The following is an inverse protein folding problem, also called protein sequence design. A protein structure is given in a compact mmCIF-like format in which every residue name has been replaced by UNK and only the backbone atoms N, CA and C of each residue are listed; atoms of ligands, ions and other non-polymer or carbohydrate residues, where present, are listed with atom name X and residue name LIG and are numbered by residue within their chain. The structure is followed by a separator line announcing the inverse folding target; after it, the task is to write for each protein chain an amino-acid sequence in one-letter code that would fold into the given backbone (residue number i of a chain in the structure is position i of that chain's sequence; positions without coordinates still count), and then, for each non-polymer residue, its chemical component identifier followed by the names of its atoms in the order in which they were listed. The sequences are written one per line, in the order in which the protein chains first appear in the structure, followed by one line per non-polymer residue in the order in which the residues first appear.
data_IF_731296969581
#
_entry.id   IF_731296969581
#
_cell.length_a   1.000
_cell.length_b   1.000
_cell.length_c   1.000
_cell.angle_alpha   90.00
_cell.angle_beta   90.00
_cell.angle_gamma   90.00
#
_symmetry.space_group_name_H-M   'P 1'
#
loop_
_entity.id
_entity.type
_entity.pdbx_description
1 polymer ?
#
# COMPACT_ATOMS: atom_id res chain seq x y z
N UNK A 1 -22.78 -5.91 -16.88
CA UNK A 1 -21.76 -7.11 -17.28
C UNK A 1 -21.23 -8.11 -16.54
N UNK A 2 -21.32 -9.42 -17.30
CA UNK A 2 -20.90 -9.98 -16.29
C UNK A 2 -19.35 -10.61 -17.29
N UNK A 3 -18.27 -10.86 -16.14
CA UNK A 3 -17.29 -10.85 -16.76
C UNK A 3 -17.50 -12.45 -17.81
N UNK A 4 -16.78 -12.91 -18.97
CA UNK A 4 -16.98 -14.23 -19.35
C UNK A 4 -15.93 -15.36 -18.21
N UNK A 5 -16.34 -16.60 -18.02
CA UNK A 5 -15.35 -17.55 -17.77
C UNK A 5 -13.83 -17.25 -17.79
N UNK A 6 -13.58 -17.75 -16.51
CA UNK A 6 -11.72 -17.60 -16.71
C UNK A 6 -11.42 -19.09 -16.25
N UNK A 7 -11.54 -19.91 -17.22
CA UNK A 7 -10.55 -20.88 -17.28
C UNK A 7 -9.34 -21.17 -16.84
N UNK A 8 -8.50 -20.31 -17.11
CA UNK A 8 -6.62 -20.21 -17.26
C UNK A 8 -6.34 -18.89 -17.35
N UNK A 9 -5.73 -18.22 -16.58
CA UNK A 9 -5.45 -16.78 -16.08
C UNK A 9 -3.94 -17.01 -16.76
N UNK A 10 -3.94 -16.04 -17.06
CA UNK A 10 -2.27 -15.31 -17.01
C UNK A 10 -2.05 -13.71 -16.46
N UNK A 11 -1.31 -13.87 -15.57
CA UNK A 11 -0.38 -12.34 -14.59
C UNK A 11 0.55 -12.38 -15.09
N UNK A 12 0.76 -10.83 -15.95
CA UNK A 12 1.64 -10.08 -16.48
C UNK A 12 1.83 -8.91 -14.76
N UNK A 13 3.58 -9.22 -14.58
CA UNK A 13 3.79 -8.55 -13.63
C UNK A 13 5.36 -8.16 -13.94
N UNK A 14 5.79 -7.21 -13.31
CA UNK A 14 7.25 -7.22 -13.79
C UNK A 14 8.25 -7.28 -12.98
N UNK A 15 8.19 -7.89 -11.72
CA UNK A 15 8.82 -8.66 -10.85
C UNK A 15 7.92 -9.37 -9.60
N UNK A 16 8.69 -10.13 -8.80
CA UNK A 16 8.22 -10.37 -7.74
C UNK A 16 7.50 -9.26 -6.64
N UNK A 17 6.94 -9.55 -6.20
CA UNK A 17 6.37 -8.45 -4.92
C UNK A 17 6.28 -9.16 -3.99
N UNK A 18 6.34 -8.63 -2.53
CA UNK A 18 5.35 -8.88 -0.90
C UNK A 18 4.22 -8.93 -0.74
N UNK A 19 3.13 -7.61 -1.38
CA UNK A 19 2.18 -7.79 -1.39
C UNK A 19 1.24 -8.60 -2.69
N UNK A 20 1.38 -9.20 -3.30
CA UNK A 20 1.15 -9.62 -4.43
C UNK A 20 1.53 -11.59 -4.36
N UNK A 21 2.58 -11.60 -3.93
CA UNK A 21 2.77 -13.12 -3.41
C UNK A 21 1.79 -13.94 -2.80
N UNK A 22 1.37 -13.39 -1.44
CA UNK A 22 0.31 -14.31 -0.72
C UNK A 22 -1.10 -14.20 -2.18
N UNK A 23 -1.22 -13.04 -2.48
CA UNK A 23 -2.69 -13.13 -3.52
C UNK A 23 -2.69 -14.10 -4.75
N UNK A 24 -1.51 -14.17 -5.06
CA UNK A 24 -1.42 -15.51 -6.55
C UNK A 24 -1.03 -16.95 -5.34
N UNK A 25 -0.66 -16.97 -3.88
CA UNK A 25 -0.34 -18.43 -3.65
C UNK A 25 -2.07 -18.54 -3.32
N UNK A 26 -3.26 -17.60 -2.65
CA UNK A 26 -4.67 -17.89 -2.76
C UNK A 26 -5.18 -18.52 -4.15
N UNK A 27 -5.24 -17.60 -4.98
CA UNK A 27 -5.43 -18.38 -6.33
C UNK A 27 -5.53 -18.97 -7.06
N UNK A 28 -3.87 -19.28 -6.66
CA UNK A 28 -3.51 -21.09 -7.61
C UNK A 28 -4.15 -21.98 -6.99
N UNK A 29 -4.30 -21.50 -5.22
CA UNK A 29 -5.27 -23.22 -4.88
C UNK A 29 -7.01 -22.97 -5.23
N UNK A 30 -7.79 -22.03 -5.48
CA UNK A 30 -8.84 -21.79 -6.25
C UNK A 30 -8.69 -21.80 -8.00
N UNK A 31 -8.01 -21.18 -8.76
CA UNK A 31 -8.13 -21.40 -9.98
C UNK A 31 -6.60 -21.45 -10.95
N UNK A 32 -6.85 -21.76 -12.10
CA UNK A 32 -5.60 -22.36 -12.67
C UNK A 32 -4.44 -21.02 -13.33
N UNK A 33 -3.80 -20.59 -12.67
CA UNK A 33 -2.76 -19.04 -12.94
C UNK A 33 -1.92 -19.58 -13.11
N UNK A 34 -1.27 -19.00 -13.86
CA UNK A 34 0.74 -18.68 -14.11
C UNK A 34 0.95 -17.30 -14.18
N UNK A 35 1.97 -16.87 -13.54
CA UNK A 35 2.55 -15.30 -13.25
C UNK A 35 3.89 -15.22 -14.34
N UNK A 36 3.89 -14.34 -15.24
CA UNK A 36 4.93 -14.16 -16.23
C UNK A 36 5.59 -13.02 -15.45
N UNK A 37 6.93 -13.01 -15.27
CA UNK A 37 8.02 -11.94 -14.53
C UNK A 37 8.94 -11.85 -15.75
N UNK A 38 9.18 -10.04 -15.80
CA UNK A 38 9.79 -9.83 -16.72
C UNK A 38 11.18 -9.84 -16.69
N UNK A 39 11.76 -9.80 -14.90
CA UNK A 39 12.72 -9.84 -14.49
C UNK A 39 13.11 -10.62 -13.61
N UNK A 40 14.44 -11.25 -13.19
CA UNK A 40 14.62 -12.05 -11.87
C UNK A 40 15.19 -11.04 -10.49
N UNK A 41 15.40 -9.76 -11.03
CA UNK A 41 15.57 -8.70 -10.22
C UNK A 41 15.13 -8.52 -9.11
N UNK A 42 14.38 -9.74 -8.39
CA UNK A 42 13.71 -9.10 -6.77
C UNK A 42 14.52 -9.35 -5.60
N UNK A 43 16.02 -10.28 -5.62
CA UNK A 43 16.53 -10.33 -4.88
C UNK A 43 17.99 -9.64 -4.95
N UNK A 44 18.44 -8.93 -3.41
CA UNK A 44 18.81 -7.93 -3.16
C UNK A 44 19.00 -7.00 -4.01
N UNK A 45 17.56 -6.24 -4.14
CA UNK A 45 17.76 -5.03 -5.00
C UNK A 45 18.37 -3.91 -3.72
N UNK A 46 19.08 -3.02 -4.61
CA UNK A 46 19.01 -1.24 -4.04
C UNK A 46 18.06 -1.12 -3.89
N UNK A 47 17.27 -0.58 -3.21
CA UNK A 47 16.31 0.56 -2.93
C UNK A 47 16.87 1.70 -2.74
N UNK A 48 16.96 2.81 -3.46
CA UNK A 48 17.23 4.02 -3.48
C UNK A 48 16.65 4.70 -2.44
N UNK A 49 15.57 4.20 -1.86
CA UNK A 49 14.82 5.30 -1.20
C UNK A 49 14.96 4.93 0.24
N UNK A 50 15.62 3.50 0.90
CA UNK A 50 16.26 3.08 1.32
C UNK A 50 17.59 3.23 1.68
N UNK A 51 18.13 3.30 1.00
CA UNK A 51 19.72 3.74 0.76
C UNK A 51 20.56 2.32 0.87
N UNK A 52 19.43 1.14 0.61
CA UNK A 52 20.44 -0.47 1.20
C UNK A 52 19.32 -1.28 -0.06
N UNK A 53 20.49 -2.45 -0.08
CA UNK A 53 19.68 -3.75 -0.21
C UNK A 53 18.99 -4.15 0.12
N UNK A 54 17.37 -4.23 -0.68
CA UNK A 54 16.54 -5.23 0.14
C UNK A 54 16.20 -6.75 -0.14
N UNK A 55 16.67 -7.66 0.53
CA UNK A 55 15.96 -8.67 0.27
C UNK A 55 14.76 -9.06 1.43
N UNK A 56 13.38 -9.80 0.86
CA UNK A 56 12.08 -9.77 1.55
C UNK A 56 12.32 -11.09 2.59
N UNK A 57 11.85 -11.09 3.59
CA UNK A 57 11.72 -12.48 4.81
C UNK A 57 10.61 -12.84 4.64
N UNK A 58 9.68 -13.25 3.42
CA UNK A 58 8.67 -13.32 2.74
C UNK A 58 9.06 -14.41 1.97
N UNK A 59 7.99 -15.34 1.40
CA UNK A 59 8.42 -16.30 0.37
C UNK A 59 7.47 -15.75 -1.04
N UNK A 60 8.02 -15.33 -2.12
CA UNK A 60 7.68 -14.68 -3.26
C UNK A 60 7.34 -15.19 -4.63
N UNK A 61 7.82 -16.62 -4.37
CA UNK A 61 7.61 -17.28 -5.57
C UNK A 61 6.94 -18.48 -4.89
N UNK A 62 6.90 -18.97 -3.94
CA UNK A 62 6.22 -20.25 -4.00
C UNK A 62 4.53 -20.15 -4.00
N UNK A 63 4.16 -21.91 -4.35
CA UNK A 63 2.95 -21.50 -4.03
C UNK A 63 2.19 -21.56 -5.16
N UNK A 64 2.31 -20.86 -6.25
CA UNK A 64 1.76 -20.90 -7.47
C UNK A 64 2.62 -20.79 -8.44
N UNK A 65 2.18 -21.03 -9.74
CA UNK A 65 3.21 -21.52 -11.16
C UNK A 65 3.56 -20.30 -11.53
N UNK A 66 4.70 -19.70 -11.75
CA UNK A 66 5.70 -18.83 -12.43
C UNK A 66 6.47 -19.31 -13.74
N UNK A 67 6.84 -18.11 -14.51
CA UNK A 67 8.19 -17.88 -15.40
C UNK A 67 9.07 -16.65 -15.43
N UNK A 68 10.03 -16.61 -15.36
CA UNK A 68 10.54 -15.38 -15.59
C UNK A 68 10.97 -15.28 -17.40
N UNK A 69 9.36 -14.47 -18.03
CA UNK A 69 9.46 -14.57 -19.47
C UNK A 69 8.46 -13.66 -19.99
N UNK A 70 8.25 -12.44 -20.88
CA UNK A 70 8.00 -11.68 -21.50
C UNK A 70 7.45 -12.18 -23.03
N UNK A 71 7.99 -13.23 -23.45
CA UNK A 71 7.93 -13.74 -24.77
C UNK A 71 6.33 -13.93 -25.10
N UNK A 72 6.15 -13.23 -25.62
CA UNK A 72 4.26 -13.85 -26.58
C UNK A 72 4.40 -15.29 -26.84
N UNK A 73 5.14 -15.68 -27.21
CA UNK A 73 5.41 -17.46 -27.19
C UNK A 73 5.14 -17.47 -26.23
N UNK A 74 5.59 -17.47 -24.96
CA UNK A 74 5.69 -18.84 -23.99
C UNK A 74 4.33 -18.29 -23.19
N UNK A 75 3.80 -16.88 -23.43
CA UNK A 75 2.49 -16.58 -22.66
C UNK A 75 1.28 -17.17 -23.84
N UNK A 76 1.07 -17.22 -25.46
CA UNK A 76 0.48 -18.28 -26.39
C UNK A 76 0.17 -19.75 -25.53
N UNK A 77 2.07 -20.14 -25.33
CA UNK A 77 1.79 -22.12 -25.35
C UNK A 77 1.29 -22.01 -24.21
N UNK A 78 1.14 -21.02 -22.93
CA UNK A 78 0.05 -21.54 -21.89
C UNK A 78 -1.39 -21.04 -22.16
N UNK A 79 -1.94 -20.97 -23.58
CA UNK A 79 -3.77 -20.92 -23.85
C UNK A 79 -4.21 -20.48 -22.78
N UNK A 80 -3.70 -18.89 -21.98
CA UNK A 80 -4.68 -18.02 -21.45
C UNK A 80 -6.37 -17.76 -22.03
N UNK A 81 -7.17 -17.84 -21.00
CA UNK A 81 -8.56 -17.54 -21.31
C UNK A 81 -8.40 -15.95 -21.57
N UNK A 82 -8.02 -15.36 -19.82
CA UNK A 82 -7.50 -13.98 -19.77
C UNK A 82 -6.51 -13.84 -19.63
N UNK A 83 -6.13 -12.69 -19.33
CA UNK A 83 -4.79 -11.95 -19.03
C UNK A 83 -4.90 -10.62 -18.50
N UNK A 84 -4.15 -10.82 -17.22
CA UNK A 84 -4.39 -9.66 -15.95
C UNK A 84 -2.96 -9.31 -15.91
N UNK A 85 -2.84 -7.53 -16.20
CA UNK A 85 -1.49 -7.74 -16.33
C UNK A 85 -1.72 -6.24 -15.03
N UNK A 86 -0.71 -6.14 -14.66
CA UNK A 86 -0.14 -5.03 -13.89
C UNK A 86 0.61 -3.71 -13.84
N UNK A 87 -0.08 -2.79 -14.59
CA UNK A 87 0.28 -1.43 -15.20
C UNK A 87 1.13 -1.62 -16.31
N UNK A 88 0.62 -0.73 -16.67
CA UNK A 88 1.44 -0.18 -18.42
C UNK A 88 2.53 0.03 -18.96
N UNK A 89 3.45 0.82 -18.08
CA UNK A 89 4.67 1.70 -17.99
C UNK A 89 5.88 0.95 -18.96
N UNK A 90 5.83 -0.38 -18.69
CA UNK A 90 6.95 -1.08 -19.02
C UNK A 90 6.79 -1.64 -20.03
N UNK A 91 7.44 -1.59 -21.59
CA UNK A 91 7.37 -1.87 -22.82
C UNK A 91 6.84 -3.33 -23.25
N UNK A 92 7.54 -4.24 -22.32
CA UNK A 92 7.12 -5.78 -22.34
C UNK A 92 5.32 -5.64 -22.16
N UNK A 93 4.51 -4.92 -21.14
CA UNK A 93 3.50 -4.80 -20.85
C UNK A 93 2.99 -4.30 -21.65
N UNK A 94 3.18 -3.07 -22.42
CA UNK A 94 2.84 -2.45 -23.83
C UNK A 94 2.49 -3.42 -25.38
N UNK A 95 3.63 -4.07 -25.03
CA UNK A 95 4.04 -4.91 -26.22
C UNK A 95 2.61 -5.95 -26.29
N UNK A 96 2.68 -6.76 -24.63
CA UNK A 96 1.41 -7.74 -25.15
C UNK A 96 0.21 -7.22 -24.80
N UNK A 97 -0.40 -5.64 -24.42
CA UNK A 97 -1.70 -5.40 -24.57
C UNK A 97 -1.76 -4.90 -26.14
N UNK A 98 -0.82 -4.62 -26.83
CA UNK A 98 -0.95 -4.68 -28.24
C UNK A 98 -1.25 -5.70 -29.09
N UNK A 99 -0.69 -7.00 -28.34
CA UNK A 99 -0.64 -7.93 -29.25
C UNK A 99 -2.16 -8.93 -29.40
N UNK A 100 -2.35 -8.82 -27.91
CA UNK A 100 -3.49 -9.81 -27.56
C UNK A 100 -5.40 -9.03 -27.03
N UNK A 101 -4.71 -7.66 -27.68
CA UNK A 101 -6.27 -6.78 -27.76
C UNK A 101 -7.02 -7.38 -28.65
N UNK A 102 -8.12 -7.51 -28.27
CA UNK A 102 -9.19 -7.99 -28.98
C UNK A 102 -9.15 -9.91 -29.70
N UNK A 103 -8.06 -10.47 -28.93
CA UNK A 103 -7.74 -12.10 -29.11
C UNK A 103 -8.47 -12.89 -27.63
N UNK A 104 -7.76 -12.22 -26.77
CA UNK A 104 -8.28 -12.67 -25.85
C UNK A 104 -8.67 -11.58 -24.64
N UNK A 105 -9.39 -12.03 -23.81
CA UNK A 105 -9.66 -11.21 -22.88
C UNK A 105 -8.68 -10.37 -21.72
N UNK A 106 -8.63 -8.82 -21.94
CA UNK A 106 -7.42 -8.32 -20.96
C UNK A 106 -8.26 -7.58 -19.85
N UNK A 107 -7.76 -7.79 -18.77
CA UNK A 107 -7.96 -7.33 -17.48
C UNK A 107 -6.43 -6.47 -17.11
N UNK A 108 -6.71 -4.93 -16.92
CA UNK A 108 -5.94 -4.20 -16.60
C UNK A 108 -6.26 -3.91 -14.45
N UNK A 109 -4.87 -3.78 -13.94
CA UNK A 109 -4.81 -3.81 -12.17
C UNK A 109 -3.82 -2.14 -12.40
N UNK A 110 -4.31 -1.10 -12.01
CA UNK A 110 -3.32 -0.13 -11.29
C UNK A 110 -3.78 0.75 -10.69
N UNK A 111 -2.82 1.58 -9.40
CA UNK A 111 -3.14 2.14 -8.70
C UNK A 111 -3.14 3.53 -8.78
N UNK A 112 -3.07 4.27 -10.16
CA UNK A 112 -2.58 5.45 -10.18
C UNK A 112 -3.88 6.42 -9.95
N UNK A 113 -3.51 7.73 -9.36
CA UNK A 113 -4.76 8.58 -9.21
C UNK A 113 -4.55 9.95 -9.64
N UNK A 114 -5.74 11.18 -9.30
CA UNK A 114 -5.57 12.12 -9.58
C UNK A 114 -4.49 13.45 -8.76
N UNK A 115 -4.73 12.92 -7.50
CA UNK A 115 -4.05 13.70 -6.54
C UNK A 115 -2.73 14.50 -6.75
N UNK A 116 -2.44 13.73 -7.37
CA UNK A 116 -0.99 15.04 -8.45
C UNK A 116 -0.65 15.19 -9.46
N UNK A 117 -1.96 16.44 -10.19
CA UNK A 117 -2.26 16.80 -11.24
C UNK A 117 -1.11 17.17 -11.86
N UNK A 118 -0.51 16.85 -13.04
CA UNK A 118 0.62 17.58 -13.92
C UNK A 118 0.31 18.57 -14.68
N UNK A 119 0.57 19.56 -14.72
CA UNK A 119 0.27 20.44 -15.61
C UNK A 119 0.78 21.26 -16.54
N UNK A 120 1.43 19.95 -17.50
CA UNK A 120 2.41 20.38 -18.69
C UNK A 120 2.01 19.99 -20.06
N UNK A 121 2.17 20.10 -20.92
CA UNK A 121 2.03 19.69 -22.54
C UNK A 121 2.46 18.08 -22.32
N UNK A 122 3.08 17.66 -21.47
CA UNK A 122 3.45 16.19 -21.13
C UNK A 122 2.03 15.63 -20.26
N UNK A 123 1.13 15.76 -19.92
CA UNK A 123 0.06 15.62 -19.74
C UNK A 123 -0.75 15.41 -20.67
N UNK A 124 -0.81 16.38 -21.70
CA UNK A 124 -1.50 15.66 -22.60
C UNK A 124 -1.07 14.69 -23.33
N UNK A 125 0.08 14.51 -23.39
CA UNK A 125 0.86 13.51 -24.58
C UNK A 125 0.80 12.43 -23.50
N UNK A 126 0.64 11.95 -22.35
CA UNK A 126 0.40 10.60 -21.07
C UNK A 126 -1.62 10.37 -21.42
N UNK A 127 -2.20 11.77 -21.40
CA UNK A 127 -3.26 11.24 -21.75
C UNK A 127 -4.06 10.83 -23.28
N UNK A 128 -3.20 11.40 -23.72
CA UNK A 128 -3.67 10.69 -25.58
C UNK A 128 -2.95 9.42 -25.31
N UNK A 129 -1.91 9.04 -24.70
CA UNK A 129 -1.19 7.35 -24.74
C UNK A 129 -1.85 6.72 -24.07
N UNK A 130 -2.62 7.06 -22.84
CA UNK A 130 -3.36 6.79 -21.62
C UNK A 130 -4.40 5.83 -22.43
N UNK A 131 -5.70 7.26 -23.02
CA UNK A 131 -6.79 6.19 -23.84
C UNK A 131 -6.55 5.43 -25.19
N UNK A 132 -5.24 5.72 -25.86
CA UNK A 132 -5.25 4.28 -26.69
C UNK A 132 -4.66 3.21 -26.10
N UNK A 133 -3.98 3.24 -25.03
CA UNK A 133 -3.83 1.50 -23.93
C UNK A 133 -5.52 1.55 -23.13
N UNK A 134 -5.99 1.98 -22.81
CA UNK A 134 -6.98 1.74 -22.28
C UNK A 134 -8.36 1.55 -23.22
N UNK A 135 -8.25 1.98 -24.32
CA UNK A 135 -8.83 1.44 -25.71
C UNK A 135 -9.12 0.02 -26.28
N UNK A 136 -7.87 -0.45 -25.60
CA UNK A 136 -7.38 -1.58 -25.64
C UNK A 136 -7.58 -3.35 -24.34
N UNK A 137 -8.20 -2.51 -23.52
CA UNK A 137 -9.00 -3.15 -22.13
C UNK A 137 -9.78 -3.86 -22.09
N UNK A 138 -10.23 -4.54 -21.61
CA UNK A 138 -11.23 -5.15 -21.58
C UNK A 138 -12.42 -4.91 -20.03
N UNK A 139 -11.71 -5.09 -19.41
CA UNK A 139 -12.07 -4.73 -18.15
C UNK A 139 -11.00 -3.96 -17.63
N UNK A 140 -11.11 -2.98 -16.58
CA UNK A 140 -10.26 -2.05 -15.49
C UNK A 140 -10.34 -2.61 -14.33
N UNK A 141 -9.62 -3.36 -12.88
CA UNK A 141 -9.18 -3.42 -11.79
C UNK A 141 -8.92 -2.55 -11.23
N UNK A 142 -10.18 -1.22 -10.42
CA UNK A 142 -9.83 -0.38 -9.78
C UNK A 142 -9.50 -0.57 -8.44
N UNK A 143 -8.67 -0.29 -7.38
CA UNK A 143 -8.22 -0.44 -6.34
C UNK A 143 -9.44 0.51 -5.36
N UNK A 144 -9.62 1.57 -5.80
CA UNK A 144 -10.43 2.63 -4.82
C UNK A 144 -11.22 3.54 -5.21
N UNK A 145 -12.21 4.51 -4.99
CA UNK A 145 -12.43 6.04 -5.60
C UNK A 145 -11.22 6.93 -6.30
N UNK A 146 -9.97 7.21 -6.01
CA UNK A 146 -9.40 7.98 -6.19
C UNK A 146 -8.80 7.56 -7.88
N UNK A 147 -8.74 6.06 -7.84
CA UNK A 147 -8.12 5.37 -8.71
C UNK A 147 -9.10 5.05 -9.67
N UNK A 148 -10.64 4.59 -9.59
CA UNK A 148 -11.80 4.59 -10.26
C UNK A 148 -11.80 6.50 -11.25
N UNK A 149 -12.28 6.90 -10.38
CA UNK A 149 -12.05 8.67 -11.08
C UNK A 149 -10.72 8.80 -11.93
N UNK A 150 -9.32 8.56 -11.76
CA UNK A 150 -8.64 8.33 -12.92
C UNK A 150 -8.69 7.74 -13.99
N UNK A 151 -9.34 6.06 -13.57
CA UNK A 151 -9.30 5.35 -15.20
C UNK A 151 -10.32 6.30 -15.65
N UNK A 152 -11.84 6.56 -15.59
CA UNK A 152 -12.72 7.39 -16.00
C UNK A 152 -11.97 8.43 -16.83
N UNK A 153 -11.21 9.38 -16.31
CA UNK A 153 -10.47 10.68 -17.22
C UNK A 153 -9.77 9.91 -17.98
N UNK A 154 -9.19 8.76 -18.12
CA UNK A 154 -8.69 8.40 -19.36
C UNK A 154 -9.41 7.63 -20.20
N UNK A 155 -10.31 7.42 -19.90
CA UNK A 155 -11.56 6.94 -21.37
C UNK A 155 -12.47 5.57 -21.11
N UNK A 156 -11.85 5.05 -19.45
CA UNK A 156 -12.58 3.82 -19.02
C UNK A 156 -14.01 4.00 -19.09
N UNK A 157 -14.89 3.26 -19.31
CA UNK A 157 -16.33 3.32 -19.11
C UNK A 157 -16.77 2.79 -17.48
N UNK A 158 -18.14 3.16 -16.68
CA UNK A 158 -18.46 2.44 -15.76
C UNK A 158 -18.67 0.84 -15.83
N UNK A 159 -18.77 0.67 -17.07
CA UNK A 159 -19.20 -0.91 -17.70
C UNK A 159 -17.93 -1.75 -17.70
N UNK A 160 -16.85 -0.81 -18.09
CA UNK A 160 -15.55 -1.62 -18.34
C UNK A 160 -15.28 -1.13 -16.55
N UNK A 161 -15.24 -0.73 -15.78
CA UNK A 161 -14.68 -0.99 -14.46
C UNK A 161 -15.06 -1.84 -13.15
N UNK A 162 -14.27 -2.45 -12.15
CA UNK A 162 -14.93 -3.64 -11.67
C UNK A 162 -13.68 -3.26 -10.52
N UNK A 163 -15.07 -2.52 -9.21
CA UNK A 163 -14.31 -2.74 -8.16
C UNK A 163 -13.56 -4.17 -7.13
N UNK A 164 -11.66 -4.08 -7.39
CA UNK A 164 -11.02 -4.97 -7.09
C UNK A 164 -10.11 -4.46 -5.68
N UNK A 165 -10.94 -4.39 -4.44
CA UNK A 165 -9.95 -3.44 -3.34
C UNK A 165 -8.53 -4.26 -3.09
N UNK A 166 -7.97 -3.06 -3.28
CA UNK A 166 -6.73 -3.26 -2.87
C UNK A 166 -6.49 -4.16 -0.84
N UNK A 167 -5.53 -4.89 -1.14
CA UNK A 167 -5.81 -6.06 0.42
C UNK A 167 -4.32 -6.33 0.74
N UNK A 168 -4.43 -6.42 2.15
CA UNK A 168 -3.31 -7.04 2.04
C UNK A 168 -3.15 -8.27 2.96
N UNK A 169 -2.20 -9.23 3.55
CA UNK A 169 -2.75 -10.23 3.93
C UNK A 169 -3.06 -9.75 5.76
N UNK A 170 -4.67 -9.47 5.83
CA UNK A 170 -5.49 -9.16 7.03
C UNK A 170 -4.96 -10.11 8.49
N UNK A 171 -4.79 -11.65 7.53
CA UNK A 171 -4.74 -12.32 8.84
C UNK A 171 -2.86 -12.74 9.73
N UNK A 172 -2.46 -12.46 8.77
CA UNK A 172 -0.58 -12.46 9.22
C UNK A 172 -0.74 -11.00 9.89
N UNK A 173 -1.39 -9.47 9.64
CA UNK A 173 -1.08 -8.43 10.83
C UNK A 173 -2.23 -8.48 12.07
N UNK A 174 -3.43 -9.00 11.76
CA UNK A 174 -4.36 -9.53 13.13
C UNK A 174 -3.63 -10.56 14.15
N UNK A 175 -2.64 -11.52 13.62
CA UNK A 175 -2.29 -12.42 14.59
C UNK A 175 -1.71 -11.94 15.11
N UNK A 176 -2.02 -12.72 16.88
CA UNK A 176 -1.72 -12.18 18.63
C UNK A 176 0.08 -12.22 18.56
N UNK A 177 0.69 -11.02 18.88
CA UNK A 177 1.81 -11.26 19.21
C UNK A 177 2.19 -10.53 20.49
N UNK A 178 1.15 -10.79 21.45
CA UNK A 178 1.34 -10.17 22.59
C UNK A 178 2.46 -9.79 23.18
N UNK A 179 3.28 -11.14 23.27
CA UNK A 179 4.96 -11.15 24.15
C UNK A 179 5.84 -10.32 23.36
N UNK A 180 5.85 -10.42 22.40
CA UNK A 180 7.19 -9.75 21.06
C UNK A 180 6.72 -8.03 21.47
N UNK A 181 5.17 -8.10 21.58
CA UNK A 181 4.70 -6.39 21.38
C UNK A 181 5.48 -6.06 23.25
N UNK A 182 4.83 -6.76 24.01
CA UNK A 182 5.57 -6.33 24.78
C UNK A 182 7.33 -6.03 25.58
N UNK A 183 7.71 -7.05 24.68
CA UNK A 183 9.36 -6.97 24.42
C UNK A 183 9.68 -5.70 23.87
N UNK A 184 9.39 -5.36 22.83
CA UNK A 184 9.29 -4.21 22.09
C UNK A 184 9.08 -3.05 22.98
N UNK A 185 7.88 -3.01 23.51
CA UNK A 185 7.36 -1.57 24.14
C UNK A 185 8.14 -1.57 25.51
N UNK A 186 9.08 -2.46 26.05
CA UNK A 186 9.86 -2.74 27.64
C UNK A 186 11.40 -2.13 27.08
N UNK A 187 11.63 -2.37 25.46
CA UNK A 187 12.98 -2.35 25.20
C UNK A 187 13.10 -0.73 24.61
N UNK A 188 11.69 -0.23 24.48
CA UNK A 188 11.82 1.14 23.97
C UNK A 188 11.41 2.35 25.52
N UNK A 189 11.12 1.71 26.75
CA UNK A 189 10.94 1.91 27.81
C UNK A 189 9.95 2.94 27.81
N UNK A 190 8.82 2.50 27.21
CA UNK A 190 7.60 2.69 27.32
C UNK A 190 6.52 1.77 27.68
N UNK A 191 5.57 2.61 28.57
CA UNK A 191 4.84 1.77 29.61
C UNK A 191 3.62 1.36 28.74
N UNK A 192 2.66 0.25 29.26
CA UNK A 192 1.45 -0.24 28.62
C UNK A 192 0.37 0.74 28.73
N UNK A 193 0.19 1.57 29.95
CA UNK A 193 -0.09 2.91 30.10
C UNK A 193 0.03 4.15 29.06
N UNK A 194 1.39 3.92 27.80
CA UNK A 194 1.69 5.19 27.43
C UNK A 194 0.82 4.86 25.90
N UNK A 195 0.57 6.02 25.25
CA UNK A 195 0.19 6.17 23.81
C UNK A 195 1.49 6.05 23.21
N UNK A 196 1.41 4.99 22.25
CA UNK A 196 2.46 5.09 20.83
C UNK A 196 1.64 5.65 19.55
N UNK A 197 2.53 6.35 18.95
CA UNK A 197 2.27 6.90 17.71
C UNK A 197 3.32 6.26 16.47
N UNK A 198 3.30 5.45 16.06
CA UNK A 198 3.88 4.86 14.66
C UNK A 198 4.05 5.51 13.39
N UNK A 199 4.83 6.17 12.94
CA UNK A 199 5.64 6.29 11.48
C UNK A 199 5.60 4.99 11.18
N UNK A 200 5.99 4.25 10.03
CA UNK A 200 6.74 3.21 9.42
C UNK A 200 7.06 3.58 7.71
N UNK A 201 8.38 3.68 7.42
CA UNK A 201 8.26 4.10 5.70
C UNK A 201 9.91 4.61 5.74
N UNK A 202 9.82 4.47 4.33
CA UNK A 202 11.04 5.15 3.75
C UNK A 202 11.62 6.65 4.66
N UNK A 203 12.34 7.40 5.10
CA UNK A 203 12.58 8.52 5.54
C UNK A 203 12.97 9.39 4.56
N UNK A 204 12.21 9.37 3.68
CA UNK A 204 12.72 10.24 2.12
C UNK A 204 11.78 11.66 2.38
N UNK A 205 11.89 13.12 2.03
CA UNK A 205 11.14 13.95 1.63
C UNK A 205 9.36 13.72 1.36
N UNK A 206 9.44 13.14 0.39
CA UNK A 206 7.82 12.32 -0.25
C UNK A 206 7.06 12.10 0.84
N UNK A 207 7.43 11.43 2.26
CA UNK A 207 6.96 10.65 2.98
C UNK A 207 6.22 11.16 4.16
N UNK A 208 6.91 12.61 4.45
CA UNK A 208 7.42 13.68 5.18
C UNK A 208 7.26 13.36 6.85
N UNK A 209 8.33 12.58 6.53
CA UNK A 209 8.88 12.20 8.11
C UNK A 209 8.78 13.67 9.09
N UNK A 210 9.69 14.70 8.16
CA UNK A 210 9.99 15.52 9.61
C UNK A 210 8.71 16.25 9.77
N UNK A 211 7.74 16.88 8.97
CA UNK A 211 6.34 17.33 9.21
C UNK A 211 6.01 16.59 10.44
N UNK A 212 5.96 15.06 10.48
CA UNK A 212 5.41 14.37 11.99
C UNK A 212 6.17 14.75 13.07
N UNK A 213 7.46 14.58 12.56
CA UNK A 213 8.45 15.11 14.02
C UNK A 213 8.38 16.16 14.45
N UNK A 214 8.11 17.34 13.49
CA UNK A 214 7.77 18.72 14.08
C UNK A 214 6.28 18.78 14.82
N UNK A 215 5.70 18.32 14.24
CA UNK A 215 4.23 18.10 15.31
C UNK A 215 4.13 17.53 16.50
N UNK A 216 4.57 16.17 16.28
CA UNK A 216 4.67 15.40 17.62
C UNK A 216 5.54 16.38 18.78
N UNK A 217 6.91 16.63 18.21
CA UNK A 217 7.82 17.24 19.05
C UNK A 217 7.18 18.81 20.01
N UNK A 218 6.53 19.59 18.90
CA UNK A 218 5.56 20.60 19.45
C UNK A 218 4.45 19.82 20.99
N UNK A 219 4.15 18.80 20.70
CA UNK A 219 3.48 18.51 21.19
C UNK A 219 3.94 18.19 23.10
N UNK A 220 3.43 18.75 23.96
CA UNK A 220 4.12 18.31 25.65
C UNK A 220 3.29 16.99 26.43
N UNK A 221 3.28 16.12 25.90
CA UNK A 221 1.95 15.26 26.78
C UNK A 221 3.20 13.83 26.87
N UNK A 222 3.30 13.99 27.90
CA UNK A 222 4.60 13.02 28.90
C UNK A 222 4.11 11.51 28.69
N UNK A 223 2.46 11.34 28.48
CA UNK A 223 2.84 10.02 28.19
C UNK A 223 2.51 9.16 26.79
N UNK A 224 3.01 10.08 26.05
CA UNK A 224 2.77 9.72 24.14
C UNK A 224 4.53 9.50 24.15
N UNK A 225 4.55 8.79 22.93
CA UNK A 225 5.78 8.47 22.19
C UNK A 225 5.63 7.91 21.28
N UNK A 226 6.63 8.44 20.16
CA UNK A 226 6.91 8.78 19.19
C UNK A 226 7.64 7.65 18.59
N UNK A 227 7.15 6.69 17.73
CA UNK A 227 8.35 5.55 16.77
C UNK A 227 8.68 5.73 15.41
N UNK A 228 9.73 5.82 15.07
CA UNK A 228 10.49 6.00 13.55
C UNK A 228 10.53 4.81 12.98
N UNK A 229 10.00 4.56 12.09
CA UNK A 229 10.59 2.78 11.62
C UNK A 229 11.07 2.83 10.25
N UNK A 230 12.25 2.82 10.17
CA UNK A 230 12.37 3.08 8.42
C UNK A 230 14.27 3.20 8.28
N UNK A 231 14.71 3.58 6.68
CA UNK A 231 15.42 4.03 6.85
C UNK A 231 15.29 5.51 5.86
N UNK A 232 16.63 6.38 5.17
CA UNK A 232 16.54 6.91 4.13
C UNK A 232 17.26 8.17 4.43
N UNK A 233 17.55 8.64 3.38
CA UNK A 233 18.52 9.98 3.40
C UNK A 233 17.66 11.16 4.37
N UNK A 234 16.91 11.27 5.27
CA UNK A 234 16.64 11.97 6.37
C UNK A 234 16.86 11.21 7.36
N UNK A 235 17.00 10.57 7.02
CA UNK A 235 17.61 9.82 8.85
C UNK A 235 17.91 10.56 9.55
N UNK A 236 19.36 11.00 9.73
CA UNK A 236 20.24 11.36 10.23
C UNK A 236 20.06 12.93 10.75
N UNK A 237 19.36 13.70 10.00
CA UNK A 237 18.94 14.69 9.91
C UNK A 237 17.27 14.78 10.69
N UNK A 238 16.44 13.49 10.95
CA UNK A 238 15.61 13.13 11.69
C UNK A 238 16.27 13.15 13.58
N UNK A 239 16.95 12.28 13.23
CA UNK A 239 17.61 11.80 14.75
C UNK A 239 18.52 13.31 15.13
N UNK A 240 19.22 14.14 14.68
CA UNK A 240 19.26 15.49 15.05
C UNK A 240 18.63 16.48 15.56
N UNK A 241 17.26 16.40 14.64
CA UNK A 241 16.26 17.46 14.70
C UNK A 241 15.18 17.09 15.99
N UNK A 242 15.02 15.59 16.48
CA UNK A 242 14.69 15.05 17.47
C UNK A 242 15.31 15.60 18.76
N UNK A 243 16.78 15.77 18.79
CA UNK A 243 17.57 16.04 20.03
C UNK A 243 16.86 17.81 20.75
N UNK A 244 16.64 18.70 19.56
CA UNK A 244 16.07 20.27 19.81
C UNK A 244 14.31 20.47 20.87
N UNK A 245 13.77 19.10 20.77
CA UNK A 245 12.61 19.21 21.40
C UNK A 245 12.84 19.02 22.77
N UNK A 246 11.78 19.46 23.29
CA UNK A 246 11.96 18.49 24.90
C UNK A 246 11.58 17.22 25.14
N UNK A 247 10.87 17.06 24.36
CA UNK A 247 10.30 15.41 24.56
C UNK A 247 11.28 14.39 24.04
N UNK A 248 12.36 15.24 23.07
CA UNK A 248 13.11 14.19 22.97
C UNK A 248 13.23 12.39 23.40
N UNK A 249 13.43 12.27 24.73
CA UNK A 249 13.54 10.99 25.26
C UNK A 249 11.85 9.99 24.94
N UNK A 250 11.23 10.98 24.59
CA UNK A 250 9.88 10.18 23.83
C UNK A 250 9.45 9.66 22.54
N UNK A 251 10.83 10.38 21.60
CA UNK A 251 10.98 9.82 20.13
C UNK A 251 11.92 8.90 19.98
N UNK A 252 11.28 7.72 19.64
CA UNK A 252 12.37 6.54 19.42
C UNK A 252 12.57 6.39 17.67
N UNK A 253 13.88 5.69 17.07
CA UNK A 253 14.23 5.41 15.84
C UNK A 253 14.32 3.86 15.75
N UNK A 254 13.99 3.39 14.83
CA UNK A 254 14.38 1.59 14.58
C UNK A 254 14.75 1.79 12.83
N UNK A 255 15.88 1.08 12.36
CA UNK A 255 16.38 1.41 11.26
C UNK A 255 14.85 0.45 10.41
N UNK A 256 15.12 0.24 9.09
CA UNK A 256 14.34 -0.81 8.43
C UNK A 256 13.96 -1.47 8.64
N UNK A 257 12.74 -2.04 8.95
CA UNK A 257 12.20 -3.75 9.15
C UNK A 257 11.66 -4.45 8.36
N UNK A 258 11.98 -5.53 8.08
CA UNK A 258 11.37 -6.87 6.93
C UNK A 258 10.11 -7.28 7.51
N UNK A 259 9.05 -7.68 6.71
CA UNK A 259 8.08 -7.68 6.48
C UNK A 259 7.28 -9.12 7.87
N UNK A 260 8.72 -10.32 8.08
CA UNK A 260 7.89 -11.01 8.98
C UNK A 260 8.01 -10.18 10.38
N UNK A 261 8.95 -8.68 10.52
CA UNK A 261 8.83 -8.27 11.53
C UNK A 261 7.90 -7.12 11.80
N UNK A 262 7.18 -6.67 10.67
CA UNK A 262 6.20 -5.32 10.85
C UNK A 262 4.80 -5.75 11.37
N UNK A 263 4.15 -7.19 11.76
CA UNK A 263 3.27 -7.22 12.32
C UNK A 263 3.25 -6.61 13.94
N UNK A 264 4.91 -6.98 14.59
CA UNK A 264 4.90 -6.61 15.48
C UNK A 264 4.80 -5.19 16.00
N UNK A 265 5.51 -4.86 14.88
CA UNK A 265 5.60 -2.82 14.54
C UNK A 265 4.35 -2.46 14.79
N UNK A 266 3.43 -2.80 14.13
CA UNK A 266 1.94 -2.25 13.86
C UNK A 266 1.37 -2.46 15.46
N UNK A 267 1.41 -3.85 15.59
CA UNK A 267 0.71 -4.15 17.32
C UNK A 267 1.25 -3.61 18.33
N UNK A 268 1.93 -2.50 18.09
CA UNK A 268 2.85 -2.11 19.10
C UNK A 268 2.70 -1.22 19.56
N UNK A 269 1.92 -0.15 18.73
CA UNK A 269 1.52 0.77 18.55
C UNK A 269 -0.07 1.42 18.97
N UNK A 270 -0.35 2.61 19.42
CA UNK A 270 -2.02 2.63 19.63
C UNK A 270 -2.40 3.63 17.87
N UNK A 271 -1.81 4.29 17.64
CA UNK A 271 -2.11 5.22 16.45
C UNK A 271 -1.06 5.17 15.41
N UNK A 272 -1.59 4.63 14.00
CA UNK A 272 -0.73 4.93 12.86
C UNK A 272 -0.34 6.10 12.05
N UNK A 273 0.12 6.67 11.99
CA UNK A 273 0.37 8.26 11.30
C UNK A 273 0.97 8.04 9.54
N UNK A 274 0.32 8.40 8.79
CA UNK A 274 0.82 8.25 7.32
C UNK A 274 1.14 9.65 6.56
N UNK A 275 1.97 10.45 7.10
CA UNK A 275 2.28 11.95 6.48
C UNK A 275 2.13 12.13 4.80
N UNK A 276 2.41 11.43 4.04
CA UNK A 276 2.99 11.39 2.96
C UNK A 276 2.30 12.52 1.81
N UNK A 277 3.26 13.19 1.41
CA UNK A 277 2.95 14.24 0.49
C UNK A 277 2.03 14.17 -0.81
N UNK A 278 2.88 13.06 -1.97
CA UNK A 278 2.58 12.95 -2.87
C UNK A 278 4.00 13.44 -3.45
N UNK A 279 4.29 13.28 -4.81
CA UNK A 279 3.34 12.76 -5.76
C UNK A 279 3.42 11.40 -5.92
N UNK A 280 2.61 10.21 -5.91
CA UNK A 280 2.72 9.05 -6.25
C UNK A 280 2.57 8.32 -5.23
N UNK A 281 1.80 8.72 -3.74
CA UNK A 281 1.62 7.45 -2.67
C UNK A 281 0.00 7.35 -3.43
N UNK A 282 -0.22 6.51 -4.16
CA UNK A 282 -1.04 6.07 -5.27
C UNK A 282 -2.41 5.29 -4.17
N UNK A 283 -1.41 4.76 -3.07
CA UNK A 283 -3.04 3.90 -2.51
C UNK A 283 -2.53 4.07 -0.84
N UNK A 284 -1.40 3.64 -0.04
CA UNK A 284 -1.10 3.22 0.89
C UNK A 284 -1.16 2.13 1.49
N UNK A 285 -0.53 1.31 1.22
CA UNK A 285 -0.82 -0.26 1.95
C UNK A 285 -0.70 -0.22 3.18
N UNK A 286 0.32 0.70 3.68
CA UNK A 286 0.45 0.28 5.26
C UNK A 286 -0.79 1.11 6.31
N UNK A 287 -1.67 1.71 5.97
CA UNK A 287 -3.01 1.57 6.56
C UNK A 287 -3.61 0.41 6.82
N UNK A 288 -3.81 -0.28 5.23
CA UNK A 288 -4.15 -1.48 5.50
C UNK A 288 -3.86 -2.73 6.59
N UNK A 289 -2.40 -2.77 6.61
CA UNK A 289 -1.54 -3.05 7.75
C UNK A 289 -1.73 -2.90 8.68
N UNK A 290 -1.66 -1.48 9.00
CA UNK A 290 -1.96 -1.23 10.11
C UNK A 290 -3.51 -0.85 10.71
N UNK A 291 -4.81 -1.27 9.93
CA UNK A 291 -5.83 -1.72 10.20
C UNK A 291 -6.56 -2.74 10.78
N UNK A 292 -5.43 -3.84 10.13
CA UNK A 292 -5.56 -5.43 10.39
C UNK A 292 -4.90 -5.22 11.37
N UNK A 293 -3.75 -5.06 11.26
CA UNK A 293 -3.56 -5.13 13.53
C UNK A 293 -4.43 -4.12 14.15
N UNK A 294 -5.35 -3.78 13.85
CA UNK A 294 -6.60 -3.30 14.79
C UNK A 294 -5.77 -1.42 15.48
N UNK A 295 -5.16 -0.96 14.56
CA UNK A 295 -4.68 0.40 15.22
C UNK A 295 -5.78 1.73 14.70
N UNK A 296 -6.00 2.74 15.18
CA UNK A 296 -6.00 3.93 14.53
C UNK A 296 -4.93 4.67 13.75
N UNK A 297 -6.00 5.10 12.90
CA UNK A 297 -5.26 5.68 11.60
C UNK A 297 -5.25 7.21 11.56
N UNK A 298 -4.00 8.06 11.33
CA UNK A 298 -3.93 9.34 10.82
C UNK A 298 -3.18 9.43 9.43
N UNK A 299 -3.93 10.05 8.77
CA UNK A 299 -2.88 10.35 7.32
C UNK A 299 -3.60 11.28 6.86
N UNK A 300 -2.79 11.85 5.74
CA UNK A 300 -2.87 13.05 5.05
C UNK A 300 -3.82 12.58 4.00
N UNK A 301 -4.64 13.72 3.00
CA UNK A 301 -5.20 13.81 1.76
C UNK A 301 -4.75 13.25 0.71
N UNK A 302 -3.24 13.16 0.79
CA UNK A 302 -2.91 12.69 -0.85
C UNK A 302 -2.16 11.54 -0.34
N UNK A 303 -2.70 10.73 0.56
CA UNK A 303 -2.74 9.19 0.38
C UNK A 303 -4.22 8.38 -0.44
N UNK A 304 -3.87 8.12 -1.66
CA UNK A 304 -4.78 7.11 -2.65
C UNK A 304 -6.06 7.00 -1.67
N UNK A 305 -5.81 5.95 -0.75
CA UNK A 305 -6.53 5.06 -0.23
C UNK A 305 -7.34 5.77 1.11
N UNK A 306 -6.77 7.04 1.44
CA UNK A 306 -7.21 7.52 2.69
C UNK A 306 -8.81 7.83 2.50
N UNK A 307 -9.57 8.57 1.80
CA UNK A 307 -10.77 8.67 1.04
C UNK A 307 -11.45 7.34 1.24
N UNK A 308 -11.09 6.11 1.47
CA UNK A 308 -11.55 5.00 1.13
C UNK A 308 -11.78 4.21 2.51
N UNK A 309 -10.35 4.37 3.24
CA UNK A 309 -10.11 3.40 4.55
C UNK A 309 -10.21 4.40 5.81
N UNK A 310 -10.39 5.57 5.24
CA UNK A 310 -10.66 6.33 7.05
C UNK A 310 -12.21 7.37 6.57
N UNK A 311 -12.64 6.77 7.93
CA UNK A 311 -13.81 7.76 8.68
C UNK A 311 -13.26 7.94 10.02
N UNK A 312 -14.66 8.86 10.33
CA UNK A 312 -14.39 8.83 12.15
C UNK A 312 -14.57 7.80 12.74
N UNK A 313 -15.02 6.07 12.65
CA UNK A 313 -15.16 5.37 13.33
C UNK A 313 -13.76 4.49 13.69
N UNK A 314 -12.16 4.75 12.60
CA UNK A 314 -11.11 4.51 12.92
C UNK A 314 -9.78 5.31 12.63
N UNK A 315 -9.82 6.46 12.63
CA UNK A 315 -9.39 7.78 12.41
C UNK A 315 -9.60 9.21 11.83
N UNK A 316 -8.74 10.15 11.26
CA UNK A 316 -8.97 10.83 10.86
C UNK A 316 -7.73 11.18 9.54
N UNK A 317 -8.27 12.33 8.63
CA UNK A 317 -7.85 12.70 7.76
C UNK A 317 -7.04 14.31 7.78
N UNK A 318 -6.52 14.46 7.64
CA UNK A 318 -5.62 15.78 7.40
C UNK A 318 -4.82 16.47 6.07
N UNK A 319 -4.96 17.55 6.37
CA UNK A 319 -4.33 18.33 4.71
C UNK A 319 -2.71 18.57 4.78
N UNK A 320 -2.69 17.78 3.54
CA UNK A 320 -0.91 17.60 3.25
C UNK A 320 -0.42 18.71 3.55
N UNK A 321 0.91 18.62 4.10
CA UNK A 321 1.99 19.42 4.22
C UNK A 321 1.63 20.70 5.25
N UNK A 322 0.71 20.53 5.78
CA UNK A 322 -0.36 21.50 6.97
C UNK A 322 0.30 21.20 8.40
N UNK A 323 1.53 21.39 9.12
CA UNK A 323 1.54 21.22 10.11
C UNK A 323 0.94 21.62 11.02
N UNK A 324 0.28 23.03 11.42
CA UNK A 324 -1.14 23.16 12.18
C UNK A 324 -2.27 21.97 12.48
N UNK A 325 -2.66 21.66 10.87
CA UNK A 325 -3.95 20.57 10.55
C UNK A 325 -2.98 19.10 11.65
N UNK A 326 -1.76 18.96 10.79
CA UNK A 326 -1.67 17.75 11.50
C UNK A 326 -1.23 18.05 13.23
N UNK A 327 -1.07 19.14 13.52
CA UNK A 327 -0.70 18.99 15.22
C UNK A 327 -1.70 18.86 16.03
N UNK A 328 -3.11 19.64 15.27
CA UNK A 328 -3.98 19.48 16.19
C UNK A 328 -4.81 18.33 16.17
N UNK A 329 -4.91 17.49 14.62
CA UNK A 329 -5.58 16.67 14.88
C UNK A 329 -4.66 15.41 15.52
N UNK A 330 -3.51 15.40 15.78
CA UNK A 330 -2.39 14.59 16.73
C UNK A 330 -3.19 15.19 18.31
N UNK A 331 -3.21 16.22 18.56
CA UNK A 331 -3.16 16.43 19.56
C UNK A 331 -5.07 16.01 20.40
N UNK A 332 -5.93 16.09 19.14
CA UNK A 332 -7.10 15.52 19.23
C UNK A 332 -7.07 14.25 19.65
N UNK A 333 -6.28 13.52 19.15
CA UNK A 333 -6.02 11.82 19.02
C UNK A 333 -5.56 10.95 20.37
N UNK A 334 -4.20 12.01 20.26
CA UNK A 334 -3.59 11.72 21.68
C UNK A 334 -4.38 12.21 23.19
N UNK A 335 -5.45 12.66 23.22
CA UNK A 335 -6.25 12.76 24.47
C UNK A 335 -6.51 11.28 25.28
N UNK A 336 -6.97 10.47 24.12
CA UNK A 336 -7.31 9.38 25.12
C UNK A 336 -6.99 7.29 24.43
N UNK A 337 -6.05 7.10 24.91
CA UNK A 337 -5.91 5.76 24.57
C UNK A 337 -7.23 4.43 24.31
N UNK A 338 -8.04 5.15 25.27
CA UNK A 338 -9.66 3.75 25.16
C UNK A 338 -9.95 4.54 23.72
N UNK A 339 -9.84 6.10 23.63
CA UNK A 339 -10.27 6.17 22.33
C UNK A 339 -9.77 5.76 20.73
N UNK A 340 -8.24 5.76 21.06
CA UNK A 340 -7.57 4.84 20.01
C UNK A 340 -8.27 3.73 19.87
N UNK A 341 -8.05 2.80 21.20
CA UNK A 341 -8.29 1.29 20.90
C UNK A 341 -9.85 0.66 20.28
N UNK A 342 -11.16 1.86 20.58
CA UNK A 342 -12.36 1.83 19.81
C UNK A 342 -12.18 2.09 18.40
N UNK A 343 -11.31 3.37 17.69
CA UNK A 343 -10.91 3.82 16.65
C UNK A 343 -10.17 2.52 15.66
N UNK A 344 -9.62 1.76 16.67
CA UNK A 344 -8.51 0.26 15.93
C UNK A 344 -9.52 -0.59 15.94
N UNK A 345 -10.72 -0.84 16.89
CA UNK A 345 -11.51 -1.57 16.45
C UNK A 345 -12.27 -1.51 15.47
N UNK A 346 -12.77 -0.57 14.59
CA UNK A 346 -13.16 0.50 14.23
C UNK A 346 -12.61 0.06 12.67
N UNK A 347 -11.70 0.15 12.75
CA UNK A 347 -10.44 -0.33 11.40
C UNK A 347 -10.56 -1.57 11.20
N UNK A 348 -10.13 -2.44 12.70
CA UNK A 348 -9.93 -4.10 11.86
C UNK A 348 -11.86 -4.51 11.28
N UNK A 349 -12.61 -4.00 12.18
CA UNK A 349 -14.13 -4.37 10.85
C UNK A 349 -13.93 -3.94 9.75
N UNK A 350 -13.37 -2.60 9.43
CA UNK A 350 -13.71 -2.13 8.31
C UNK A 350 -12.98 -2.84 7.44
N UNK A 351 -11.61 -3.42 7.74
CA UNK A 351 -10.41 -3.48 6.75
C UNK A 351 -10.95 -5.12 6.26
N UNK A 352 -11.80 -5.83 6.97
CA UNK A 352 -12.10 -7.22 7.22
C UNK A 352 -12.88 -7.11 5.00
N UNK A 353 -13.57 -6.08 5.09
CA UNK A 353 -13.77 -6.02 3.12
C UNK A 353 -13.36 -5.77 2.27
N UNK A 354 -11.73 -5.89 2.88
CA UNK A 354 -10.56 -5.48 2.28
C UNK A 354 -9.54 -6.57 2.10
N UNK A 355 -10.07 -7.98 1.42
CA UNK A 355 -9.38 -8.91 1.49
C UNK A 355 -8.71 -10.00 0.30
N UNK A 356 -8.02 -10.58 0.27
CA UNK A 356 -7.41 -10.90 -1.01
C UNK A 356 -8.96 -11.58 -1.50
N UNK A 357 -9.71 -12.66 -0.91
CA UNK A 357 -10.98 -13.24 -1.73
C UNK A 357 -11.59 -12.28 -1.92
N UNK A 358 -11.91 -11.14 -1.83
CA UNK A 358 -12.97 -10.27 -2.90
C UNK A 358 -12.15 -9.60 -3.53
N UNK A 359 -10.96 -9.73 -3.52
CA UNK A 359 -9.78 -8.91 -4.95
C UNK A 359 -9.84 -10.45 -6.00
N UNK A 360 -9.82 -11.40 -5.71
CA UNK A 360 -10.20 -12.76 -6.58
C UNK A 360 -11.34 -12.72 -6.69
N UNK A 361 -12.28 -12.87 -5.85
CA UNK A 361 -13.84 -12.72 -6.20
C UNK A 361 -14.13 -11.78 -7.66
N UNK A 362 -13.63 -10.40 -7.23
CA UNK A 362 -13.73 -9.30 -8.15
C UNK A 362 -13.32 -9.55 -9.70
N UNK A 363 -11.92 -10.64 -9.75
CA UNK A 363 -11.14 -11.02 -10.86
C UNK A 363 -11.94 -12.16 -11.74
N UNK A 364 -12.66 -12.69 -10.80
CA UNK A 364 -13.13 -14.03 -11.52
C UNK A 364 -14.84 -13.50 -11.87
N UNK A 365 -15.63 -12.59 -11.38
CA UNK A 365 -16.67 -12.14 -11.86
C UNK A 365 -17.88 -12.45 -10.68
N UNK A 366 -17.27 -13.36 -9.68
CA UNK A 366 -17.71 -14.33 -8.44
C UNK A 366 -18.60 -12.80 -7.36
N UNK A 367 -19.66 -12.58 -7.60
CA UNK A 367 -20.40 -11.92 -6.58
C UNK A 367 -20.97 -12.51 -5.12
#
# INVERSE_FOLDING_TARGET
MQIPEIERLAIICQHPVQYYAPLFQLMAKQHEIKVFYASKSYENRFDIGFGRNISWDVPLLEGYAYVFSHRLKDIHDYRPTAILIYGWAYRSHFKIILHFSKRIMLLFRGDSTLLDPINSWRAILKACLLRKIYAKIDFALYVGSNNKAYFEKFGLTTTQLIYAKHAVDNARFAATRQLEVAKLRASLAIADADILVLFAGKLIPKKQPELLLKAFGSLNLPAAHLLMVGDGILGETLKKNALKFSNHHAIHFLPFQNQQRMPVIYQSCDLFCMPSAGPGETWGLAINEAMAAGKAILASDKVGGAADLIDDSNGLIFTSGNLEDLTDKLKTMLVSKRTLQIMGKGSSEKVKNWNFQHQINAIYGIS
#
